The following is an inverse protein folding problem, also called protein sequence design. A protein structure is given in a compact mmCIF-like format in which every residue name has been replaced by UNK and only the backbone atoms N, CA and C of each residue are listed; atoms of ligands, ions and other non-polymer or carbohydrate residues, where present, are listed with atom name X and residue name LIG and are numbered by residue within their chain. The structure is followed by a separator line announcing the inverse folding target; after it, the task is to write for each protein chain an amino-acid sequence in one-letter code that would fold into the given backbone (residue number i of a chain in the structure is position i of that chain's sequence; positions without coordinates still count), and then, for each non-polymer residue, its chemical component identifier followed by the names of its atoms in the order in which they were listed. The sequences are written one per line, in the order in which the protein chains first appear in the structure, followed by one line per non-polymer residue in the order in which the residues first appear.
data_IF_780311090553
#
_entry.id   IF_780311090553
#
_cell.length_a   1.000
_cell.length_b   1.000
_cell.length_c   1.000
_cell.angle_alpha   90.00
_cell.angle_beta   90.00
_cell.angle_gamma   90.00
#
_symmetry.space_group_name_H-M   'P 1'
#
loop_
_entity.id
_entity.type
_entity.pdbx_description
1 polymer ?
#
# COMPACT_ATOMS: atom_id res chain seq x y z
N UNK A 1 -4.37 -7.84 -4.65
CA UNK A 1 -5.41 -7.46 -5.81
C UNK A 1 -6.45 -8.17 -5.62
N UNK A 2 -7.51 -7.76 -5.65
CA UNK A 2 -9.09 -8.49 -6.05
C UNK A 2 -8.92 -9.15 -7.87
N UNK A 3 -8.62 -10.63 -7.87
CA UNK A 3 -8.68 -10.96 -9.19
C UNK A 3 -10.18 -11.62 -8.92
N UNK A 4 -10.82 -11.55 -10.12
CA UNK A 4 -11.35 -12.16 -11.10
C UNK A 4 -10.76 -13.34 -12.43
N UNK A 5 -11.54 -14.38 -12.27
CA UNK A 5 -10.64 -15.01 -13.56
C UNK A 5 -11.86 -15.89 -14.29
N UNK A 6 -11.39 -15.87 -15.66
CA UNK A 6 -11.98 -16.48 -16.68
C UNK A 6 -12.17 -17.75 -16.83
N UNK A 7 -13.27 -18.86 -16.59
CA UNK A 7 -13.31 -20.60 -16.41
C UNK A 7 -12.53 -21.07 -17.49
N UNK A 8 -12.65 -20.49 -18.80
CA UNK A 8 -11.13 -21.07 -19.27
C UNK A 8 -9.91 -20.90 -19.57
N UNK A 9 -9.60 -19.82 -18.56
CA UNK A 9 -7.61 -20.29 -17.86
C UNK A 9 -7.92 -21.85 -17.16
N UNK A 10 -8.41 -22.87 -16.80
CA UNK A 10 -8.52 -24.08 -16.10
C UNK A 10 -8.69 -24.88 -16.91
N UNK A 11 -9.17 -24.61 -18.33
CA UNK A 11 -9.20 -25.92 -19.27
C UNK A 11 -8.19 -25.26 -20.37
N UNK A 12 -7.94 -24.09 -21.30
CA UNK A 12 -6.91 -24.18 -21.87
C UNK A 12 -5.79 -23.51 -21.43
N UNK A 13 -5.96 -22.81 -20.60
CA UNK A 13 -5.04 -21.85 -19.91
C UNK A 13 -3.30 -22.86 -20.10
N UNK A 14 -2.14 -21.88 -19.35
CA UNK A 14 -0.90 -22.39 -19.11
C UNK A 14 -1.04 -22.97 -17.98
N UNK A 15 -0.96 -24.48 -17.91
CA UNK A 15 -0.65 -25.34 -16.70
C UNK A 15 0.19 -24.11 -15.73
N UNK A 16 1.14 -24.37 -16.08
CA UNK A 16 2.02 -23.62 -14.89
C UNK A 16 1.44 -22.71 -14.50
N UNK A 17 1.09 -21.06 -15.53
CA UNK A 17 0.81 -20.07 -15.12
C UNK A 17 -0.39 -20.37 -14.08
N UNK A 18 -1.69 -21.28 -14.46
CA UNK A 18 -2.61 -21.48 -13.57
C UNK A 18 -1.96 -21.61 -12.23
N UNK A 19 -0.85 -22.75 -12.04
CA UNK A 19 -0.44 -23.21 -10.42
C UNK A 19 -0.24 -22.14 -9.95
N UNK A 20 0.99 -21.39 -10.74
CA UNK A 20 1.34 -19.94 -9.75
C UNK A 20 0.77 -19.18 -9.45
N UNK A 21 -0.45 -19.04 -10.14
CA UNK A 21 -2.05 -17.76 -9.94
C UNK A 21 -2.22 -18.19 -8.89
N UNK A 22 -2.31 -19.80 -8.98
CA UNK A 22 -3.40 -20.66 -7.46
C UNK A 22 -2.82 -20.28 -5.89
N UNK A 23 -1.19 -20.33 -6.27
CA UNK A 23 -0.47 -20.50 -5.42
C UNK A 23 -0.06 -19.16 -4.22
N UNK A 24 -0.41 -18.01 -5.54
CA UNK A 24 -0.36 -16.56 -4.94
C UNK A 24 -1.39 -16.60 -4.03
N UNK A 25 -2.62 -16.62 -4.64
CA UNK A 25 -4.05 -16.80 -3.61
C UNK A 25 -4.43 -17.57 -3.05
N UNK A 26 -3.62 -18.49 -2.77
CA UNK A 26 -3.82 -19.66 -1.24
C UNK A 26 -2.38 -18.93 -0.42
N UNK A 27 -1.72 -18.59 -0.56
CA UNK A 27 -0.67 -17.70 -0.23
C UNK A 27 -1.30 -15.93 0.43
N UNK A 28 -2.31 -15.75 0.24
CA UNK A 28 -3.07 -14.85 0.56
C UNK A 28 -2.23 -13.29 -0.14
N UNK A 29 -1.39 -13.55 -0.97
CA UNK A 29 -0.63 -12.77 -1.44
C UNK A 29 -1.95 -11.74 -2.77
N UNK A 30 -2.91 -12.30 -2.95
CA UNK A 30 -3.87 -11.72 -3.60
C UNK A 30 -5.37 -12.29 -3.47
N UNK A 31 -6.24 -11.38 -3.55
CA UNK A 31 -7.49 -11.74 -3.42
C UNK A 31 -8.20 -12.31 -4.47
N UNK A 32 -8.85 -13.85 -4.17
CA UNK A 32 -9.91 -14.09 -5.30
C UNK A 32 -11.09 -14.22 -5.38
N UNK A 33 -11.91 -13.91 -6.07
CA UNK A 33 -13.50 -13.75 -5.98
C UNK A 33 -13.71 -14.46 -7.97
N UNK A 34 -13.38 -15.54 -7.46
CA UNK A 34 -14.14 -15.77 -9.15
C UNK A 34 -15.99 -15.76 -8.97
N UNK A 35 -15.99 -15.62 -10.63
CA UNK A 35 -17.04 -16.17 -10.63
C UNK A 35 -17.47 -17.52 -10.50
N UNK A 36 -18.94 -17.99 -9.62
CA UNK A 36 -19.19 -19.28 -10.04
C UNK A 36 -19.07 -20.86 -11.20
N UNK A 37 -19.16 -20.03 -12.27
CA UNK A 37 -18.23 -21.25 -13.68
C UNK A 37 -17.02 -20.99 -13.42
N UNK A 38 -16.17 -20.35 -12.95
CA UNK A 38 -14.62 -20.35 -12.68
C UNK A 38 -14.30 -20.82 -11.51
N UNK A 39 -15.06 -20.64 -10.37
CA UNK A 39 -14.75 -21.58 -9.42
C UNK A 39 -14.85 -23.01 -9.38
N UNK A 40 -15.98 -23.44 -10.51
CA UNK A 40 -16.50 -24.85 -10.55
C UNK A 40 -14.81 -25.17 -11.17
N UNK A 41 -14.91 -24.48 -12.53
CA UNK A 41 -14.02 -25.17 -13.40
C UNK A 41 -12.31 -25.18 -12.42
N UNK A 42 -11.77 -24.05 -11.62
CA UNK A 42 -10.88 -24.46 -10.60
C UNK A 42 -10.97 -25.42 -9.88
N UNK A 43 -11.78 -25.77 -9.39
CA UNK A 43 -12.04 -27.06 -8.76
C UNK A 43 -11.80 -28.56 -9.31
N UNK A 44 -12.01 -28.60 -11.04
CA UNK A 44 -11.87 -29.67 -11.47
C UNK A 44 -10.06 -29.59 -11.64
N UNK A 45 -10.27 -28.49 -12.31
CA UNK A 45 -8.36 -28.30 -12.59
C UNK A 45 -7.44 -29.04 -11.07
N UNK A 46 -7.80 -28.48 -9.78
CA UNK A 46 -7.51 -28.90 -8.55
C UNK A 46 -7.66 -30.44 -8.21
N UNK A 47 -8.83 -30.81 -8.93
CA UNK A 47 -8.59 -32.45 -8.48
C UNK A 47 -8.26 -33.00 -9.23
N UNK A 48 -7.74 -32.88 -10.40
CA UNK A 48 -7.11 -33.33 -11.65
C UNK A 48 -5.63 -33.15 -10.90
N UNK A 49 -4.99 -32.23 -11.08
CA UNK A 49 -3.66 -31.58 -11.61
C UNK A 49 -2.67 -31.45 -9.78
N UNK A 50 -3.56 -30.82 -8.91
CA UNK A 50 -2.99 -30.31 -7.34
C UNK A 50 -4.08 -30.47 -6.26
N UNK A 51 -4.58 -31.91 -6.24
CA UNK A 51 -5.47 -32.41 -5.01
C UNK A 51 -5.18 -31.44 -3.97
N UNK A 52 -3.90 -31.55 -3.42
CA UNK A 52 -3.73 -30.90 -1.86
C UNK A 52 -4.54 -28.72 -1.73
N UNK A 53 -4.84 -28.69 -3.15
CA UNK A 53 -5.37 -27.09 -2.80
C UNK A 53 -7.24 -27.49 -3.23
N UNK A 54 -7.49 -28.78 -3.18
CA UNK A 54 -8.72 -29.00 -3.56
C UNK A 54 -9.79 -28.29 -2.16
N UNK A 55 -9.43 -28.24 -0.64
CA UNK A 55 -9.89 -27.73 0.13
C UNK A 55 -10.35 -25.98 0.36
N UNK A 56 -9.19 -25.52 -0.30
CA UNK A 56 -8.96 -23.61 -1.15
C UNK A 56 -10.14 -23.69 -1.95
N UNK A 57 -10.33 -24.23 -3.02
CA UNK A 57 -11.14 -24.30 -3.94
C UNK A 57 -12.16 -24.39 -3.67
N UNK A 58 -13.10 -25.37 -3.13
CA UNK A 58 -14.26 -25.69 -2.62
C UNK A 58 -14.61 -24.68 -1.98
N UNK A 59 -13.93 -23.97 -1.06
CA UNK A 59 -14.51 -23.23 -0.19
C UNK A 59 -14.86 -21.66 -1.16
N UNK A 60 -13.50 -21.37 -2.39
CA UNK A 60 -13.62 -20.71 -2.77
C UNK A 60 -15.18 -20.48 -3.78
N UNK A 61 -15.18 -21.67 -4.01
CA UNK A 61 -16.73 -22.04 -4.74
C UNK A 61 -17.78 -21.83 -3.87
N UNK A 62 -17.42 -22.16 -2.78
CA UNK A 62 -19.12 -22.11 -1.83
C UNK A 62 -18.80 -20.37 -1.62
N UNK A 63 -18.04 -19.99 -1.27
CA UNK A 63 -18.32 -18.15 -1.21
C UNK A 63 -18.62 -17.74 -2.72
N UNK A 64 -18.24 -18.17 -3.90
CA UNK A 64 -19.09 -17.74 -5.28
C UNK A 64 -20.59 -17.85 -5.12
N UNK A 65 -21.30 -18.82 -4.66
CA UNK A 65 -22.59 -18.72 -4.72
C UNK A 65 -23.29 -17.20 -3.51
N UNK A 66 -22.83 -17.09 -2.06
CA UNK A 66 -23.45 -16.12 -1.42
C UNK A 66 -22.50 -14.61 -1.80
N UNK A 67 -23.54 -14.05 -2.68
CA UNK A 67 -23.36 -12.40 -3.38
C UNK A 67 -23.67 -11.70 -1.97
N UNK A 68 -22.79 -11.44 -0.96
CA UNK A 68 -22.68 -10.32 -0.78
C UNK A 68 -22.03 -9.36 -1.60
N UNK A 69 -22.32 -7.79 -1.40
CA UNK A 69 -22.17 -6.84 -2.60
C UNK A 69 -20.37 -7.14 -3.28
N UNK A 70 -20.28 -7.73 -4.61
CA UNK A 70 -19.09 -7.44 -5.40
C UNK A 70 -18.43 -6.07 -4.86
N UNK A 71 -17.59 -5.57 -4.40
CA UNK A 71 -16.19 -5.31 -4.88
C UNK A 71 -15.83 -5.13 -5.51
N UNK A 72 -16.02 -4.63 -6.86
CA UNK A 72 -15.16 -4.68 -8.54
C UNK A 72 -13.95 -5.67 -8.38
N UNK A 73 -13.99 -6.11 -9.07
CA UNK A 73 -12.61 -7.16 -9.59
C UNK A 73 -11.90 -5.86 -9.84
N UNK A 74 -10.44 -5.85 -9.54
CA UNK A 74 -9.28 -4.83 -10.27
C UNK A 74 -8.96 -4.97 -11.30
N UNK A 75 -9.32 -6.74 -11.39
CA UNK A 75 -8.39 -7.25 -12.78
C UNK A 75 -9.35 -8.83 -12.94
N UNK A 76 -10.21 -8.83 -14.42
CA UNK A 76 -10.23 -10.15 -14.68
C UNK A 76 -9.04 -10.66 -15.45
N UNK A 77 -8.60 -11.71 -15.36
CA UNK A 77 -7.66 -12.60 -15.99
C UNK A 77 -8.51 -14.07 -16.88
N UNK A 78 -7.74 -13.79 -18.33
CA UNK A 78 -7.95 -14.20 -19.10
C UNK A 78 -7.02 -15.06 -19.91
N UNK A 79 -7.42 -16.20 -20.87
CA UNK A 79 -6.26 -17.36 -21.46
C UNK A 79 -5.43 -16.54 -22.17
N UNK A 80 -5.50 -15.55 -23.14
CA UNK A 80 -5.09 -14.46 -24.06
C UNK A 80 -3.58 -13.90 -22.99
N UNK A 81 -4.35 -13.55 -21.71
CA UNK A 81 -2.76 -13.08 -21.17
C UNK A 81 -2.54 -13.78 -19.75
N UNK A 82 -3.08 -14.76 -19.71
CA UNK A 82 -2.67 -15.43 -18.41
C UNK A 82 -1.26 -15.23 -17.79
N UNK A 83 -0.17 -15.42 -18.72
CA UNK A 83 1.25 -15.61 -18.51
C UNK A 83 1.72 -14.13 -17.91
N UNK A 84 1.23 -13.15 -18.85
CA UNK A 84 1.66 -11.84 -18.76
C UNK A 84 1.17 -11.73 -17.13
N UNK A 85 -0.09 -11.37 -17.02
CA UNK A 85 -0.56 -11.15 -15.71
C UNK A 85 -0.25 -11.69 -14.58
N UNK A 86 0.30 -13.62 -14.58
CA UNK A 86 1.14 -14.09 -13.59
C UNK A 86 2.50 -13.48 -13.26
N UNK A 87 3.24 -13.22 -14.21
CA UNK A 87 4.46 -12.99 -14.16
C UNK A 87 4.61 -11.46 -13.83
N UNK A 88 3.94 -10.38 -14.06
CA UNK A 88 3.13 -9.31 -13.42
C UNK A 88 3.05 -9.69 -11.83
N UNK A 89 1.98 -10.25 -11.07
CA UNK A 89 1.85 -10.30 -10.51
C UNK A 89 2.72 -10.90 -9.05
N UNK A 90 3.61 -12.22 -9.37
CA UNK A 90 4.25 -12.08 -8.89
C UNK A 90 5.57 -11.79 -8.71
N UNK A 91 6.05 -10.18 -9.33
CA UNK A 91 6.48 -9.16 -9.04
C UNK A 91 5.97 -8.35 -7.79
N UNK A 92 7.11 -7.98 -6.66
CA UNK A 92 6.73 -7.14 -5.34
C UNK A 92 5.66 -5.84 -6.10
N UNK A 93 4.60 -4.76 -5.85
CA UNK A 93 4.34 -4.13 -5.81
C UNK A 93 5.50 -3.32 -5.06
N UNK A 94 5.34 -1.59 -5.69
CA UNK A 94 6.48 -0.69 -5.37
C UNK A 94 5.92 0.35 -4.99
N UNK A 95 6.29 0.42 -3.49
CA UNK A 95 5.62 1.46 -3.26
C UNK A 95 7.03 3.12 -3.23
N UNK A 96 7.05 3.85 -3.98
CA UNK A 96 8.09 4.68 -4.37
C UNK A 96 8.02 5.86 -3.08
N UNK A 97 8.95 6.30 -2.42
CA UNK A 97 9.22 7.23 -0.88
C UNK A 97 9.94 7.71 -1.36
N UNK A 98 10.85 9.25 -0.40
CA UNK A 98 11.92 9.61 -0.20
C UNK A 98 12.48 9.59 0.28
N UNK A 99 12.39 8.51 1.64
CA UNK A 99 13.15 7.73 2.23
C UNK A 99 13.02 6.24 2.87
N UNK A 100 13.31 5.23 2.21
CA UNK A 100 12.56 3.82 1.92
C UNK A 100 13.08 3.02 4.04
N UNK A 101 14.01 3.78 4.68
CA UNK A 101 13.84 3.81 6.05
C UNK A 101 13.01 4.39 7.16
N UNK A 102 12.70 5.47 6.95
CA UNK A 102 11.85 6.27 8.11
C UNK A 102 10.48 6.14 7.52
N UNK A 103 9.90 5.98 5.89
CA UNK A 103 9.06 6.33 5.72
C UNK A 103 8.14 4.87 5.70
N UNK A 104 9.42 3.64 5.57
CA UNK A 104 8.90 1.95 5.52
C UNK A 104 8.39 1.51 7.07
N UNK A 105 9.76 2.66 8.48
CA UNK A 105 8.56 2.62 9.77
C UNK A 105 7.42 2.57 9.94
N UNK A 106 7.20 4.29 9.32
CA UNK A 106 6.00 4.97 9.50
C UNK A 106 4.64 4.04 8.61
N UNK A 107 4.58 3.50 7.56
CA UNK A 107 3.71 2.74 7.27
C UNK A 107 3.60 1.79 7.99
N UNK A 108 4.61 1.13 8.48
CA UNK A 108 4.63 -0.16 9.25
C UNK A 108 3.88 -0.04 10.67
N UNK A 109 4.61 0.91 11.09
CA UNK A 109 3.67 1.36 12.60
C UNK A 109 2.03 1.33 11.95
N UNK A 110 1.91 2.73 11.28
CA UNK A 110 0.71 3.06 10.64
C UNK A 110 -0.20 1.88 10.43
N UNK A 111 0.19 0.47 9.84
CA UNK A 111 -0.64 -0.45 9.20
C UNK A 111 -0.49 -1.15 10.71
N UNK A 112 0.13 -1.71 12.01
CA UNK A 112 0.05 -1.92 12.58
C UNK A 112 -1.32 -1.14 13.66
N UNK A 113 -1.08 0.00 13.75
CA UNK A 113 -2.14 0.87 13.93
C UNK A 113 -3.36 0.73 14.25
N UNK A 114 -3.85 0.71 12.81
CA UNK A 114 -4.90 -0.11 12.27
C UNK A 114 -5.56 -1.34 11.94
N UNK A 115 -4.48 -2.39 12.50
CA UNK A 115 -4.58 -3.65 12.33
C UNK A 115 -4.37 -4.17 11.10
N UNK A 116 -3.88 -3.84 9.96
CA UNK A 116 -3.88 -3.81 8.76
C UNK A 116 -2.62 -4.88 8.59
N UNK A 117 -3.27 -6.40 8.70
CA UNK A 117 -2.65 -7.23 9.12
C UNK A 117 -1.77 -7.66 7.34
N UNK A 118 -2.80 -7.13 6.37
CA UNK A 118 -2.47 -7.68 4.74
C UNK A 118 -1.11 -6.89 4.40
N UNK A 119 -0.98 -5.52 5.09
CA UNK A 119 0.21 -4.32 4.19
C UNK A 119 1.14 -5.09 5.20
N UNK A 120 1.15 -5.32 6.74
CA UNK A 120 2.19 -6.19 7.38
C UNK A 120 2.87 -7.24 6.90
N UNK A 121 1.83 -8.03 6.58
CA UNK A 121 2.20 -9.45 5.94
C UNK A 121 2.48 -8.81 4.60
N UNK A 122 2.51 -8.17 3.63
CA UNK A 122 2.89 -8.17 2.68
C UNK A 122 5.04 -7.63 2.16
N UNK A 123 4.61 -6.33 3.37
CA UNK A 123 5.82 -6.10 3.59
C UNK A 123 7.15 -7.19 4.23
N UNK A 124 6.56 -7.77 4.87
CA UNK A 124 7.46 -9.50 5.41
C UNK A 124 7.57 -10.23 4.96
N UNK A 125 6.57 -10.61 3.65
CA UNK A 125 6.82 -10.97 2.27
C UNK A 125 7.88 -10.44 1.31
N UNK A 126 8.07 -9.78 1.49
CA UNK A 126 8.75 -8.80 -0.01
C UNK A 126 7.33 -8.85 -1.11
N UNK A 127 5.90 -9.26 -0.70
CA UNK A 127 5.16 -8.48 -1.93
C UNK A 127 4.46 -7.29 -2.09
N UNK A 128 4.71 -6.25 -1.42
CA UNK A 128 5.35 -4.94 -1.62
C UNK A 128 6.98 -4.70 -0.59
N UNK A 129 7.60 -3.89 -1.77
CA UNK A 129 8.94 -3.10 -1.79
C UNK A 129 8.67 -1.69 -1.47
N UNK A 130 9.37 -1.15 -0.71
CA UNK A 130 9.69 0.57 -0.42
C UNK A 130 11.12 0.86 -1.33
N UNK A 131 10.93 1.56 -2.17
CA UNK A 131 11.87 2.21 -2.96
C UNK A 131 12.19 3.42 -2.83
N UNK A 132 13.52 3.82 -2.21
CA UNK A 132 14.19 4.82 -2.35
C UNK A 132 14.05 5.62 -3.85
N UNK A 133 13.68 6.82 -4.19
CA UNK A 133 13.72 7.11 -5.67
C UNK A 133 15.34 8.72 -5.47
N UNK A 134 16.03 8.26 -4.90
CA UNK A 134 17.25 9.09 -4.66
C UNK A 134 17.40 10.30 -4.82
N UNK A 135 16.38 10.91 -3.96
CA UNK A 135 15.90 12.48 -4.48
C UNK A 135 14.96 13.27 -4.55
N UNK A 136 14.33 14.13 -4.47
CA UNK A 136 12.50 14.25 -5.04
C UNK A 136 12.86 14.33 -6.81
N UNK A 137 13.65 15.02 -7.30
CA UNK A 137 13.90 15.66 -8.65
C UNK A 137 13.72 14.71 -9.33
N UNK A 138 14.16 13.22 -8.82
CA UNK A 138 14.39 11.86 -10.27
C UNK A 138 13.33 11.01 -9.62
N UNK A 139 12.22 11.33 -8.99
CA UNK A 139 11.04 10.07 -8.38
C UNK A 139 10.92 9.96 -9.39
N UNK A 140 9.53 11.12 -10.27
CA UNK A 140 9.42 10.70 -11.79
C UNK A 140 9.87 9.68 -12.37
N UNK A 141 11.31 9.39 -12.54
CA UNK A 141 11.93 8.73 -13.65
C UNK A 141 12.14 7.72 -13.20
N UNK A 142 12.05 6.99 -11.98
CA UNK A 142 12.08 6.20 -10.70
C UNK A 142 10.86 5.27 -11.16
N UNK A 143 9.84 6.21 -10.55
CA UNK A 143 8.22 5.48 -10.91
C UNK A 143 8.29 5.46 -12.44
N UNK A 144 8.74 5.96 -13.65
CA UNK A 144 8.43 5.46 -15.22
C UNK A 144 9.46 3.70 -15.02
N UNK A 145 10.81 3.94 -14.64
CA UNK A 145 11.52 2.62 -14.95
C UNK A 145 11.28 1.57 -14.02
N UNK A 146 10.30 1.88 -12.91
CA UNK A 146 9.72 0.75 -12.17
C UNK A 146 8.25 0.12 -12.82
N UNK A 147 7.74 1.15 -13.45
CA UNK A 147 6.68 0.68 -14.39
C UNK A 147 6.70 0.14 -15.35
N UNK A 148 8.22 0.40 -16.33
CA UNK A 148 8.73 -0.77 -17.10
C UNK A 148 8.96 -1.85 -17.02
N UNK A 149 8.96 -2.54 -15.71
CA UNK A 149 9.25 -3.82 -15.26
C UNK A 149 7.90 -4.77 -15.34
N UNK A 150 6.37 -3.64 -15.53
CA UNK A 150 5.07 -4.24 -15.93
C UNK A 150 4.52 -4.00 -16.95
N UNK A 151 3.81 -5.34 -17.39
CA UNK A 151 3.52 -5.74 -18.79
C UNK A 151 2.01 -4.98 -18.74
N UNK A 152 1.27 -5.60 -17.69
CA UNK A 152 -0.64 -5.14 -18.36
C UNK A 152 -1.02 -4.61 -16.76
N UNK A 153 -0.36 -5.38 -15.35
CA UNK A 153 -0.56 -5.56 -14.34
C UNK A 153 0.20 -4.25 -13.42
N UNK A 154 0.16 -3.68 -13.75
CA UNK A 154 1.70 -2.20 -12.80
C UNK A 154 0.91 -1.98 -11.41
N UNK A 155 1.93 -2.14 -10.84
CA UNK A 155 1.59 -2.16 -9.09
C UNK A 155 2.71 -1.05 -8.69
N UNK A 156 2.34 -0.21 -8.93
CA UNK A 156 3.36 1.46 -9.00
C UNK A 156 2.54 2.18 -8.33
N UNK A 157 2.84 3.31 -6.81
CA UNK A 157 2.50 3.91 -6.70
C UNK A 157 3.56 4.65 -6.38
N UNK A 158 3.56 6.27 -5.80
CA UNK A 158 4.40 6.98 -4.91
C UNK A 158 3.73 7.54 -4.02
N UNK A 159 4.44 8.05 -2.77
CA UNK A 159 4.39 9.04 -1.72
C UNK A 159 5.39 10.04 -1.53
N UNK A 160 4.71 11.05 -1.81
CA UNK A 160 5.73 12.60 -1.52
C UNK A 160 5.15 13.43 -0.37
N UNK A 161 6.38 14.03 0.09
CA UNK A 161 6.30 15.39 1.18
C UNK A 161 5.24 16.80 0.06
N UNK A 162 5.11 17.16 0.85
CA UNK A 162 4.14 18.34 -0.22
C UNK A 162 5.27 19.68 0.10
N UNK A 163 5.97 19.71 1.25
CA UNK A 163 6.58 20.54 1.46
C UNK A 163 6.49 22.24 1.62
N UNK A 164 5.21 21.64 2.03
CA UNK A 164 4.17 22.81 1.71
C UNK A 164 4.58 23.89 3.17
N UNK A 165 4.83 25.15 3.28
CA UNK A 165 4.53 25.91 4.39
C UNK A 165 3.22 26.57 5.07
N UNK A 166 2.26 26.09 4.21
CA UNK A 166 0.58 26.67 4.29
C UNK A 166 0.01 26.21 3.14
N UNK A 167 -1.42 26.00 3.12
CA UNK A 167 -2.41 24.96 2.75
C UNK A 167 -2.55 25.89 0.80
N UNK A 168 -2.37 26.67 0.96
CA UNK A 168 -2.30 27.28 -0.51
C UNK A 168 -1.09 27.82 -1.20
N UNK A 169 0.30 26.91 -0.28
CA UNK A 169 1.38 27.15 -1.53
C UNK A 169 2.03 26.36 -2.13
N UNK A 170 1.86 26.19 -3.55
CA UNK A 170 2.54 25.13 -3.86
C UNK A 170 4.15 25.17 -4.66
N UNK A 171 4.62 23.87 -4.58
CA UNK A 171 5.71 23.18 -4.33
C UNK A 171 5.77 22.72 -5.45
N UNK A 172 7.29 22.51 -5.60
CA UNK A 172 7.85 21.58 -7.15
C UNK A 172 7.20 20.55 -7.07
N UNK A 173 6.87 19.66 -5.78
CA UNK A 173 6.92 18.52 -5.67
C UNK A 173 4.66 18.31 -6.49
N UNK A 174 4.19 19.27 -6.45
CA UNK A 174 2.62 19.48 -7.30
C UNK A 174 3.58 19.09 -8.69
N UNK A 175 4.55 19.74 -9.39
CA UNK A 175 4.84 19.57 -10.99
C UNK A 175 5.43 17.63 -10.97
N UNK A 176 5.73 17.57 -9.95
CA UNK A 176 5.99 15.96 -10.03
C UNK A 176 5.19 15.23 -9.95
N UNK A 177 4.08 15.21 -8.67
CA UNK A 177 2.79 14.60 -8.47
C UNK A 177 2.17 14.19 -10.49
N UNK A 178 1.97 15.84 -11.09
CA UNK A 178 1.62 15.61 -12.34
C UNK A 178 2.06 14.65 -13.36
N UNK A 179 3.23 14.78 -13.41
CA UNK A 179 4.25 14.35 -14.14
C UNK A 179 4.05 12.60 -13.93
N UNK A 180 4.34 12.16 -12.69
CA UNK A 180 4.17 10.42 -12.37
C UNK A 180 2.47 10.08 -12.55
N UNK A 181 1.57 11.54 -12.58
CA UNK A 181 0.32 11.11 -12.95
C UNK A 181 0.37 10.59 -14.48
N UNK A 182 1.08 11.50 -15.26
CA UNK A 182 0.75 11.03 -16.87
C UNK A 182 1.70 10.45 -17.25
N UNK A 183 2.63 9.23 -16.29
CA UNK A 183 2.89 8.07 -16.50
C UNK A 183 1.66 6.73 -16.74
N UNK A 184 1.71 6.00 -17.82
CA UNK A 184 0.73 5.31 -18.45
C UNK A 184 1.10 3.89 -17.47
N UNK A 185 -0.70 3.24 -16.84
CA UNK A 185 -1.08 2.69 -15.70
C UNK A 185 -0.39 2.66 -14.58
N UNK A 186 0.32 3.76 -13.87
CA UNK A 186 0.27 4.20 -13.17
C UNK A 186 -0.85 5.39 -12.21
N UNK A 187 -1.48 4.85 -11.59
CA UNK A 187 -2.71 5.37 -11.05
C UNK A 187 -3.12 5.81 -9.49
N UNK A 188 -1.78 5.76 -9.08
CA UNK A 188 -2.14 5.98 -7.76
C UNK A 188 -0.34 6.63 -7.39
N UNK A 189 -0.83 8.17 -6.62
CA UNK A 189 0.02 8.76 -6.25
C UNK A 189 -0.68 10.00 -5.14
N UNK A 190 0.53 9.68 -3.80
CA UNK A 190 0.02 10.33 -2.91
C UNK A 190 0.98 11.22 -2.21
N UNK A 191 0.42 12.54 -2.46
CA UNK A 191 1.12 13.70 -1.78
C UNK A 191 0.56 14.18 -0.59
N UNK A 192 1.26 14.07 0.47
CA UNK A 192 0.87 14.49 2.32
C UNK A 192 -0.09 16.22 2.21
N UNK A 193 -0.97 16.21 2.22
CA UNK A 193 -1.81 17.38 2.42
C UNK A 193 -1.46 18.16 3.69
N UNK A 194 -0.69 17.92 4.49
CA UNK A 194 0.30 18.76 5.37
C UNK A 194 2.01 18.30 4.97
N UNK A 195 2.85 19.39 5.20
CA UNK A 195 4.13 19.10 4.98
C UNK A 195 5.36 17.86 4.61
N UNK A 196 5.21 17.44 5.44
CA UNK A 196 6.01 16.17 5.62
C UNK A 196 5.38 15.20 6.57
N UNK A 197 5.53 13.96 6.29
CA UNK A 197 5.07 12.85 7.05
C UNK A 197 5.17 12.82 8.43
N UNK A 198 6.58 13.59 9.19
CA UNK A 198 6.40 14.33 10.74
C UNK A 198 5.50 14.56 10.81
N UNK A 199 4.15 15.27 10.29
CA UNK A 199 3.04 16.18 10.48
C UNK A 199 2.32 14.96 11.23
N UNK A 200 2.34 13.89 10.44
CA UNK A 200 1.17 12.99 10.60
C UNK A 200 1.68 11.33 11.91
N UNK A 201 2.89 11.53 12.63
CA UNK A 201 3.33 11.35 13.64
C UNK A 201 2.63 11.44 14.72
N UNK A 202 1.75 10.32 15.73
CA UNK A 202 1.30 10.83 16.94
C UNK A 202 2.52 10.88 18.08
N UNK A 203 1.47 12.12 18.79
CA UNK A 203 2.28 12.42 19.94
C UNK A 203 2.90 11.80 20.65
N UNK A 204 2.10 11.01 21.23
CA UNK A 204 2.78 10.08 21.99
C UNK A 204 4.56 9.80 21.65
N UNK A 205 4.42 9.21 20.20
CA UNK A 205 5.60 8.99 19.99
C UNK A 205 6.64 9.90 19.67
N UNK A 206 6.46 11.00 19.40
CA UNK A 206 7.45 12.12 19.55
C UNK A 206 8.01 12.97 21.21
N UNK A 207 6.85 12.40 21.90
CA UNK A 207 7.44 12.79 23.72
C UNK A 207 7.88 11.29 24.26
N UNK A 208 8.07 10.15 23.58
CA UNK A 208 8.80 9.04 23.60
C UNK A 208 10.39 9.43 23.06
N UNK A 209 10.47 9.64 22.50
CA UNK A 209 11.67 9.20 21.23
C UNK A 209 12.41 10.78 21.89
N UNK A 210 11.79 11.94 22.05
CA UNK A 210 12.24 13.49 22.82
C UNK A 210 11.85 13.82 24.06
N UNK A 211 12.35 13.16 25.20
CA UNK A 211 11.45 13.61 26.36
C UNK A 211 12.15 14.85 26.76
N UNK A 212 13.33 15.73 26.75
CA UNK A 212 13.67 16.77 26.81
C UNK A 212 12.65 17.78 26.00
N UNK A 213 11.83 17.43 24.89
CA UNK A 213 10.77 18.20 24.19
C UNK A 213 9.61 18.66 24.46
N UNK A 214 9.09 17.99 25.91
CA UNK A 214 7.57 17.50 25.72
C UNK A 214 6.82 19.05 26.12
N UNK A 215 7.57 19.81 26.37
CA UNK A 215 6.80 21.27 26.42
C UNK A 215 6.42 21.83 24.60
N UNK A 216 7.51 21.22 23.97
CA UNK A 216 7.35 21.58 22.50
C UNK A 216 6.21 20.21 22.12
N UNK A 217 6.29 19.45 22.13
CA UNK A 217 4.88 19.08 21.52
C UNK A 217 3.35 19.26 22.39
N UNK A 218 3.46 19.46 23.82
CA UNK A 218 2.28 20.25 23.98
C UNK A 218 1.62 21.14 23.44
N UNK A 219 3.16 22.25 23.08
CA UNK A 219 2.49 23.42 22.63
C UNK A 219 2.17 23.03 21.14
N UNK A 220 2.26 21.78 20.27
CA UNK A 220 1.62 21.67 19.23
C UNK A 220 0.45 20.82 19.48
N UNK A 221 0.08 20.56 20.50
CA UNK A 221 -1.23 19.95 20.71
C UNK A 221 -1.97 21.20 20.76
N UNK A 222 -1.84 22.14 21.09
CA UNK A 222 -2.75 23.31 21.26
C UNK A 222 -2.78 24.08 20.28
N UNK A 223 -1.62 23.64 18.67
CA UNK A 223 -1.90 24.72 17.35
C UNK A 223 -3.52 24.04 16.77
N UNK A 224 -3.62 25.10 16.15
CA UNK A 224 -4.69 24.73 15.20
C UNK A 224 -4.22 23.43 14.33
N UNK A 225 -5.00 22.61 13.37
CA UNK A 225 -4.81 21.84 12.20
C UNK A 225 -4.06 22.37 11.52
N UNK A 226 -4.25 23.61 11.05
CA UNK A 226 -3.63 24.20 10.02
C UNK A 226 -2.09 24.34 10.09
N UNK A 227 -2.29 24.99 11.42
CA UNK A 227 -0.49 25.61 11.59
C UNK A 227 0.13 24.21 11.90
N UNK A 228 -0.13 22.92 12.58
CA UNK A 228 0.15 22.18 12.90
C UNK A 228 0.99 21.06 11.56
N UNK A 229 -0.14 21.11 10.13
CA UNK A 229 -0.31 20.71 9.31
C UNK A 229 1.27 21.09 8.72
N UNK A 230 1.25 22.30 8.34
CA UNK A 230 2.40 22.89 7.69
C UNK A 230 4.10 23.48 8.37
N UNK A 231 3.85 23.20 9.77
CA UNK A 231 5.04 23.12 10.96
C UNK A 231 5.94 22.35 10.47
N UNK A 232 6.89 23.00 10.28
CA UNK A 232 8.54 22.41 10.04
C UNK A 232 8.88 21.33 11.68
N UNK A 233 8.41 20.29 11.81
CA UNK A 233 8.38 19.43 13.03
C UNK A 233 9.67 19.00 13.45
N UNK A 234 10.74 18.55 12.69
CA UNK A 234 11.97 18.46 12.79
C UNK A 234 12.53 19.93 13.33
N UNK A 235 12.41 20.68 13.03
CA UNK A 235 13.28 22.29 13.64
C UNK A 235 12.71 22.39 14.63
N UNK A 236 10.93 22.16 14.47
CA UNK A 236 10.21 23.04 15.92
C UNK A 236 10.49 22.15 17.14
N UNK A 237 10.88 20.19 16.62
CA UNK A 237 11.31 19.44 18.11
C UNK A 237 12.64 19.38 18.28
N UNK A 238 13.39 19.87 17.43
CA UNK A 238 14.81 19.88 17.46
C UNK A 238 15.47 18.48 16.66
N UNK A 239 14.83 17.84 15.81
CA UNK A 239 15.32 16.61 15.30
C UNK A 239 14.27 15.69 14.89
N UNK A 240 14.83 14.87 14.00
CA UNK A 240 13.52 14.21 13.71
C UNK A 240 13.59 12.95 14.41
N UNK A 241 12.39 11.98 14.15
CA UNK A 241 12.38 11.02 14.70
C UNK A 241 13.55 9.48 13.96
N UNK A 242 14.28 9.22 14.21
CA UNK A 242 15.04 8.01 14.29
C UNK A 242 14.76 6.60 14.10
N UNK A 243 14.66 6.23 13.28
CA UNK A 243 14.13 4.46 13.12
C UNK A 243 14.36 3.65 14.41
N UNK A 244 15.48 3.76 14.70
CA UNK A 244 16.23 3.15 15.95
C UNK A 244 16.52 3.55 17.02
N UNK A 245 15.58 4.98 17.20
CA UNK A 245 15.64 5.51 18.56
C UNK A 245 13.94 5.19 18.70
N UNK A 246 12.91 4.27 17.87
CA UNK A 246 11.73 3.80 18.63
C UNK A 246 11.56 2.70 19.63
N UNK A 247 11.16 3.63 20.90
CA UNK A 247 11.29 1.97 21.97
C UNK A 247 10.70 0.69 21.80
N UNK A 248 11.30 -0.22 22.02
CA UNK A 248 10.00 -1.61 21.06
C UNK A 248 9.16 -1.65 22.38
N UNK A 249 8.93 -1.32 23.39
CA UNK A 249 7.72 -1.50 23.92
C UNK A 249 6.58 -0.26 23.60
N UNK A 250 6.77 0.36 22.38
CA UNK A 250 6.06 1.49 21.87
C UNK A 250 5.00 0.67 21.10
N UNK A 251 3.89 0.27 21.28
CA UNK A 251 2.93 0.02 20.32
C UNK A 251 1.82 0.95 20.25
N UNK A 252 1.29 1.30 19.46
CA UNK A 252 0.54 2.83 18.58
C UNK A 252 -0.81 1.79 18.47
N UNK A 253 -1.73 2.84 18.15
CA UNK A 253 -3.21 2.00 18.20
C UNK A 253 -3.73 3.32 17.31
N UNK A 254 -4.66 3.14 16.75
CA UNK A 254 -5.88 4.12 15.88
C UNK A 254 -5.53 5.52 16.81
N UNK A 255 -6.42 5.08 18.09
CA UNK A 255 -6.49 6.19 18.96
C UNK A 255 -5.25 7.24 18.95
N UNK A 256 -4.44 7.15 18.97
CA UNK A 256 -3.13 7.47 19.17
C UNK A 256 -2.69 8.56 17.86
N UNK A 257 -3.57 8.08 16.76
CA UNK A 257 -3.88 9.04 15.84
C UNK A 257 -4.89 9.84 15.70
N UNK A 258 -6.07 9.27 16.54
CA UNK A 258 -6.99 10.37 16.68
C UNK A 258 -6.70 11.97 17.26
N UNK A 259 -5.40 11.65 17.99
CA UNK A 259 -4.92 12.80 18.83
C UNK A 259 -4.24 13.81 17.71
N UNK A 260 -4.23 13.61 16.55
CA UNK A 260 -3.79 14.21 15.30
C UNK A 260 -5.78 15.03 14.44
N UNK A 261 -6.17 15.03 15.12
CA UNK A 261 -7.61 15.08 14.26
C UNK A 261 -7.93 14.32 13.19
N UNK A 262 -9.17 14.48 13.15
CA UNK A 262 -10.43 13.48 12.25
C UNK A 262 -9.53 13.56 10.76
N UNK A 263 -9.26 14.36 10.36
CA UNK A 263 -8.75 15.30 8.82
C UNK A 263 -7.70 14.03 8.39
N UNK A 264 -7.10 14.01 8.97
CA UNK A 264 -5.52 12.62 9.32
C UNK A 264 -5.57 11.65 9.28
N UNK A 265 -6.74 11.53 10.39
CA UNK A 265 -7.05 9.62 10.20
C UNK A 265 -7.66 9.38 8.44
N UNK A 266 -8.62 10.53 8.25
CA UNK A 266 -9.33 10.30 6.99
C UNK A 266 -7.88 10.12 5.73
N UNK A 267 -7.13 11.13 5.69
CA UNK A 267 -5.95 11.37 4.62
C UNK A 267 -4.83 9.83 5.17
N UNK A 268 -4.39 9.66 6.11
CA UNK A 268 -3.94 8.18 6.48
C UNK A 268 -4.64 7.13 6.02
N UNK A 269 -6.24 7.10 6.33
CA UNK A 269 -6.76 5.42 5.71
C UNK A 269 -6.77 5.37 4.50
N UNK A 270 -6.95 6.88 3.33
CA UNK A 270 -6.97 6.33 2.18
C UNK A 270 -5.38 6.43 1.18
N UNK A 271 -4.15 6.89 2.67
CA UNK A 271 -2.99 5.75 1.98
C UNK A 271 -2.81 4.20 2.24
N UNK A 272 -3.35 3.99 3.20
CA UNK A 272 -3.44 2.56 3.50
C UNK A 272 -4.53 2.01 2.21
N UNK A 273 -5.47 2.40 1.77
CA UNK A 273 -6.33 2.10 0.66
C UNK A 273 -5.44 1.75 -0.84
N UNK A 274 -4.80 3.12 -0.35
CA UNK A 274 -3.80 3.63 -1.53
C UNK A 274 -2.80 2.08 -2.28
N UNK A 275 -2.44 1.88 -0.66
CA UNK A 275 -1.55 0.82 -0.77
C UNK A 275 -2.13 -0.33 -1.30
N UNK A 276 -3.25 -0.73 -0.49
CA UNK A 276 -4.38 -1.84 -0.87
C UNK A 276 -4.80 -2.11 -2.62
N UNK A 277 -4.61 -0.88 -3.12
CA UNK A 277 -5.18 -0.85 -4.53
C UNK A 277 -3.66 -1.17 -5.37
N UNK A 278 -2.63 -0.79 -4.97
CA UNK A 278 -1.55 -1.87 -5.85
C UNK A 278 -1.15 -3.08 -5.41
N UNK A 279 -1.32 -3.34 -4.05
CA UNK A 279 -1.12 -4.85 -3.14
C UNK A 279 -2.40 -5.67 -3.89
#
# INVERSE_FOLDING_TARGET
MQLDTDEEIFVSGDRQAVLELLTMVIKGRHEWRPQTKAAFRAYQFAEEHVPHYKDFVEKAMLASVDRSPLVPAQRRVCVDDLRAVVDDLARSAVLIVEDEINEGWFIRALAGAFADDRIITALDNTWLVLAHAGGKDRMHRFVAARREQFTIVVRVAALLDSDQTKRSHRTRNHTYVRWIKEIDGVTEVHMWTGREMENYVPFRLWEECHPHAVDRVDAMRVMSLEERLYLDVKAHIGGGIKSDAIPPHIVLSEDDFHGLGAEVVVELRELLAMIHRIL
#
